data_IF_384036562294
#
_entry.id   IF_384036562294
#
_cell.length_a   1.000
_cell.length_b   1.000
_cell.length_c   1.000
_cell.angle_alpha   90.00
_cell.angle_beta   90.00
_cell.angle_gamma   90.00
#
_symmetry.space_group_name_H-M   'P 1'
#
loop_
_entity.id
_entity.type
_entity.pdbx_description
1 polymer ?
#
# COMPACT_ATOMS: atom_id res chain seq x y z
N UNK A 1 -16.59 4.85 -66.97
CA UNK A 1 -16.34 4.24 -65.92
C UNK A 1 -16.08 4.94 -64.78
N UNK A 2 -17.09 5.14 -63.57
CA UNK A 2 -16.99 6.20 -62.54
C UNK A 2 -15.81 6.63 -62.15
N UNK A 3 -15.36 7.93 -62.36
CA UNK A 3 -15.77 9.19 -62.08
C UNK A 3 -15.43 9.13 -60.16
N UNK A 4 -14.30 9.49 -60.37
CA UNK A 4 -14.01 10.88 -58.70
C UNK A 4 -14.71 11.04 -58.37
N UNK A 5 -15.22 10.17 -57.21
CA UNK A 5 -16.11 10.07 -55.81
C UNK A 5 -14.97 9.05 -54.84
N UNK A 6 -14.05 9.45 -54.00
CA UNK A 6 -14.69 9.95 -53.03
C UNK A 6 -12.89 10.00 -52.28
N UNK A 7 -12.64 11.43 -52.66
CA UNK A 7 -12.46 12.50 -51.87
C UNK A 7 -11.90 12.28 -50.13
N UNK A 8 -10.87 12.03 -49.97
CA UNK A 8 -10.37 12.59 -48.89
C UNK A 8 -10.96 13.45 -47.51
N UNK A 9 -11.13 12.14 -46.80
CA UNK A 9 -11.78 12.35 -45.80
C UNK A 9 -11.45 11.53 -45.02
N UNK A 10 -10.69 11.16 -43.62
CA UNK A 10 -10.69 12.52 -42.59
C UNK A 10 -9.31 11.79 -41.83
N UNK A 11 -8.21 12.41 -41.54
CA UNK A 11 -8.22 13.12 -40.46
C UNK A 11 -8.26 12.60 -38.85
N UNK A 12 -7.63 12.79 -38.32
CA UNK A 12 -7.83 12.34 -36.48
C UNK A 12 -7.35 10.63 -36.26
N UNK A 13 -5.48 10.70 -35.97
CA UNK A 13 -5.52 11.32 -34.74
C UNK A 13 -5.88 10.51 -33.27
N UNK A 14 -5.48 9.30 -32.90
CA UNK A 14 -5.29 9.13 -32.00
C UNK A 14 -3.93 8.84 -31.56
N UNK A 15 -2.99 9.99 -31.53
CA UNK A 15 -1.99 9.73 -30.62
C UNK A 15 -2.50 9.56 -28.72
N UNK A 16 -2.79 8.61 -28.26
CA UNK A 16 -3.20 8.31 -26.82
C UNK A 16 -2.07 9.09 -26.16
N UNK A 17 -2.25 10.46 -26.10
CA UNK A 17 -1.30 10.99 -25.25
C UNK A 17 -1.69 10.85 -24.00
N UNK A 18 -1.47 9.75 -23.12
CA UNK A 18 -2.18 9.28 -21.56
C UNK A 18 -1.44 10.55 -21.01
N UNK A 19 -2.75 11.71 -20.72
CA UNK A 19 -2.44 12.82 -20.02
C UNK A 19 -2.59 12.13 -18.95
N UNK A 20 -1.25 11.71 -17.77
CA UNK A 20 -1.35 11.02 -16.40
C UNK A 20 -1.47 12.61 -16.03
N UNK A 21 -2.84 13.55 -15.96
CA UNK A 21 -2.70 14.45 -15.10
C UNK A 21 -1.94 14.32 -13.53
N UNK A 22 -1.32 15.03 -13.22
CA UNK A 22 -0.44 15.27 -11.75
C UNK A 22 -2.15 14.78 -11.25
N UNK A 23 -2.44 13.91 -10.76
CA UNK A 23 -3.38 13.70 -9.25
C UNK A 23 -2.89 14.50 -8.19
N UNK A 24 -3.10 15.51 -8.41
CA UNK A 24 -3.49 16.86 -7.14
C UNK A 24 -4.51 16.29 -6.27
N UNK A 25 -4.32 15.64 -5.79
CA UNK A 25 -4.59 15.32 -4.38
C UNK A 25 -3.45 16.03 -3.33
N UNK A 26 -3.88 16.84 -2.49
CA UNK A 26 -2.89 17.53 -1.67
C UNK A 26 -2.64 16.64 -0.44
N UNK A 27 -0.94 16.50 -1.09
CA UNK A 27 -0.54 15.21 -0.03
C UNK A 27 -0.40 15.16 0.86
N UNK A 28 -1.64 14.55 1.36
CA UNK A 28 -1.90 14.16 2.96
C UNK A 28 -1.06 13.10 3.67
N UNK A 29 0.02 13.75 3.98
CA UNK A 29 1.71 13.96 5.03
C UNK A 29 0.71 13.03 5.47
N UNK A 30 1.60 11.53 5.17
CA UNK A 30 1.26 10.04 5.47
C UNK A 30 2.38 9.85 6.01
N UNK A 31 3.04 9.98 6.89
CA UNK A 31 4.59 9.56 7.64
C UNK A 31 5.02 7.84 7.66
N UNK A 32 3.67 7.29 7.63
CA UNK A 32 3.35 5.76 7.72
C UNK A 32 2.22 5.06 6.62
N UNK A 33 2.40 4.43 5.49
CA UNK A 33 1.47 3.83 4.66
C UNK A 33 1.86 2.64 5.06
N UNK A 34 0.35 1.81 5.26
CA UNK A 34 0.96 0.55 4.62
C UNK A 34 -0.26 -0.36 3.48
N UNK A 35 0.95 -1.01 2.69
CA UNK A 35 0.57 -1.64 1.50
C UNK A 35 0.12 -3.18 1.34
N UNK A 36 -0.40 -3.75 1.60
CA UNK A 36 -0.84 -5.30 1.61
C UNK A 36 -1.36 -5.40 -0.10
N UNK A 37 -0.85 -6.80 -0.44
CA UNK A 37 -1.46 -6.93 -1.84
C UNK A 37 -1.27 -8.83 -1.26
N UNK A 38 -2.33 -9.44 -1.99
CA UNK A 38 -2.21 -10.92 -2.22
C UNK A 38 -1.78 -11.36 -3.24
N UNK A 39 -0.62 -12.07 -3.23
CA UNK A 39 0.17 -12.15 -4.30
C UNK A 39 -0.87 -13.52 -5.29
N UNK A 40 -1.90 -14.63 -4.09
CA UNK A 40 -2.50 -15.76 -4.65
C UNK A 40 -3.73 -15.26 -5.25
N UNK A 41 -4.36 -14.52 -5.31
CA UNK A 41 -5.63 -13.90 -5.71
C UNK A 41 -5.12 -12.47 -6.98
N UNK A 42 -3.74 -11.92 -7.14
CA UNK A 42 -3.53 -10.91 -7.31
C UNK A 42 -4.33 -9.50 -7.27
N UNK A 43 -4.84 -9.48 -6.10
CA UNK A 43 -5.60 -7.95 -5.39
C UNK A 43 -5.22 -7.78 -4.69
N UNK A 44 -5.83 -6.75 -3.91
CA UNK A 44 -5.23 -6.06 -2.65
C UNK A 44 -5.73 -7.33 -1.21
N UNK A 45 -5.40 -6.86 -0.59
CA UNK A 45 -5.69 -7.64 0.47
C UNK A 45 -6.79 -6.99 1.75
N UNK A 46 -7.88 -6.94 1.38
CA UNK A 46 -8.47 -6.04 2.19
C UNK A 46 -9.29 -6.51 3.87
N UNK A 47 -9.33 -5.90 4.58
CA UNK A 47 -9.73 -5.90 5.96
C UNK A 47 -8.62 -6.66 6.74
N UNK A 48 -7.38 -6.72 6.58
CA UNK A 48 -6.30 -7.18 7.39
C UNK A 48 -5.71 -6.16 8.42
N UNK A 49 -5.98 -6.88 9.66
CA UNK A 49 -5.56 -6.20 10.82
C UNK A 49 -3.63 -5.90 10.67
N UNK A 50 -3.34 -4.33 11.18
CA UNK A 50 -2.13 -4.10 11.33
C UNK A 50 -1.98 -3.94 12.98
N UNK A 51 -0.67 -4.42 13.47
CA UNK A 51 -0.27 -3.36 14.38
C UNK A 51 1.00 -2.87 14.29
N UNK A 52 1.83 -1.88 15.10
CA UNK A 52 2.72 -1.19 14.89
C UNK A 52 3.07 -0.82 16.62
N UNK A 53 4.76 -1.06 16.33
CA UNK A 53 5.08 -1.22 17.70
C UNK A 53 6.37 -0.08 17.42
N UNK A 54 6.50 0.29 18.64
CA UNK A 54 7.92 1.35 18.51
C UNK A 54 9.06 0.28 19.64
N UNK A 55 10.40 0.22 19.31
CA UNK A 55 11.26 0.00 20.34
C UNK A 55 11.83 1.15 21.15
N UNK A 56 11.56 0.63 22.86
CA UNK A 56 11.65 1.55 23.43
C UNK A 56 13.35 1.47 23.77
N UNK A 57 14.13 2.45 24.79
CA UNK A 57 15.43 2.64 25.40
C UNK A 57 15.75 1.37 26.10
N UNK A 58 15.43 0.49 26.42
CA UNK A 58 15.00 -0.90 27.23
C UNK A 58 15.12 -1.99 26.22
N UNK A 59 14.84 -1.75 25.34
CA UNK A 59 14.08 -2.73 24.09
C UNK A 59 13.48 -3.86 24.04
N UNK A 60 12.53 -3.12 24.72
CA UNK A 60 10.74 -3.26 25.21
C UNK A 60 10.37 -3.23 23.70
N UNK A 61 9.40 -3.89 23.21
CA UNK A 61 8.01 -3.26 22.30
C UNK A 61 6.79 -2.70 22.36
N UNK A 62 6.42 -1.28 22.49
CA UNK A 62 5.33 -0.75 23.05
C UNK A 62 4.28 -0.04 21.84
N UNK A 63 2.94 -0.89 22.12
CA UNK A 63 1.93 0.01 21.24
C UNK A 63 2.15 1.03 20.67
N UNK A 64 2.19 1.40 19.30
CA UNK A 64 2.24 2.44 18.80
C UNK A 64 1.21 2.84 17.79
N UNK A 65 0.22 2.18 17.10
CA UNK A 65 -0.59 2.22 16.02
C UNK A 65 -1.22 0.71 15.90
N UNK A 66 -2.61 0.98 15.37
CA UNK A 66 -3.24 -0.28 15.16
C UNK A 66 -4.52 0.59 13.39
N UNK A 67 -5.01 -0.85 12.99
CA UNK A 67 -5.57 -0.35 12.10
C UNK A 67 -6.20 -1.68 11.08
N UNK A 68 -6.54 -1.23 10.10
CA UNK A 68 -6.95 -2.49 8.92
C UNK A 68 -6.84 -1.83 7.17
N UNK A 69 -6.65 -2.80 6.89
CA UNK A 69 -6.51 -2.23 5.32
C UNK A 69 -7.74 -2.10 4.65
N UNK A 70 -7.84 -0.86 3.61
CA UNK A 70 -9.10 -0.66 2.82
C UNK A 70 -8.98 -1.55 1.93
N UNK A 71 -10.32 -1.11 0.78
CA UNK A 71 -10.73 -2.08 -0.62
C UNK A 71 -9.68 -1.70 -1.19
N UNK A 72 -8.47 -0.66 -1.02
CA UNK A 72 -7.41 -0.59 -1.92
C UNK A 72 -6.48 -1.30 -1.35
N UNK A 73 -6.17 -2.23 -0.44
CA UNK A 73 -5.50 -2.58 0.44
C UNK A 73 -4.21 -1.90 1.28
N UNK A 74 -4.78 -0.60 1.27
CA UNK A 74 -3.65 0.21 2.04
C UNK A 74 -4.26 0.89 3.26
N UNK A 75 -3.40 1.08 4.00
CA UNK A 75 -3.65 1.64 5.12
C UNK A 75 -3.03 3.20 5.76
N UNK A 76 -3.63 3.87 5.71
CA UNK A 76 -3.41 5.51 6.08
C UNK A 76 -3.43 6.35 6.94
N UNK A 77 -3.25 7.05 7.76
CA UNK A 77 -3.73 7.52 8.95
C UNK A 77 -3.34 6.96 10.25
N UNK A 78 -2.13 6.06 10.19
CA UNK A 78 -2.02 5.43 11.36
C UNK A 78 -0.96 6.43 12.29
N UNK A 79 -0.27 7.48 12.00
CA UNK A 79 0.06 8.69 12.79
C UNK A 79 0.32 9.54 12.50
N UNK A 80 1.00 11.06 13.09
CA UNK A 80 1.47 11.84 12.35
C UNK A 80 2.57 12.39 12.29
N UNK A 81 3.02 12.94 11.71
CA UNK A 81 4.70 13.42 11.50
C UNK A 81 5.01 13.84 13.19
N UNK A 82 4.65 14.37 14.10
CA UNK A 82 5.24 15.03 15.24
C UNK A 82 5.08 13.75 16.24
N UNK A 83 4.39 12.58 15.97
CA UNK A 83 4.53 11.55 16.69
C UNK A 83 5.25 10.20 16.30
N UNK A 84 5.71 10.05 14.81
CA UNK A 84 6.50 9.36 13.88
C UNK A 84 7.65 9.83 13.81
N UNK A 85 8.72 9.67 15.28
CA UNK A 85 10.13 10.04 15.42
C UNK A 85 10.98 9.19 15.64
N UNK A 86 12.21 9.48 15.30
CA UNK A 86 13.37 8.68 14.92
C UNK A 86 13.13 7.61 16.06
N UNK A 87 13.55 6.32 15.35
CA UNK A 87 12.99 5.10 16.13
C UNK A 87 13.29 3.89 15.43
N UNK A 88 13.34 2.17 16.28
CA UNK A 88 12.86 1.27 15.27
C UNK A 88 10.95 1.28 15.64
N UNK A 89 10.56 0.59 14.72
CA UNK A 89 9.42 0.27 14.56
C UNK A 89 9.18 -1.02 13.67
N UNK A 90 8.30 -1.53 14.59
CA UNK A 90 7.65 -2.98 14.04
C UNK A 90 6.27 -2.76 13.61
N UNK A 91 5.99 -3.94 12.53
CA UNK A 91 4.77 -3.82 12.06
C UNK A 91 4.56 -5.07 12.24
N UNK A 92 3.48 -5.66 12.23
CA UNK A 92 2.29 -6.93 12.21
C UNK A 92 1.41 -6.90 11.78
N UNK A 93 1.46 -7.78 10.85
CA UNK A 93 0.09 -7.91 10.06
C UNK A 93 -0.68 -9.59 10.32
N UNK A 94 -1.65 -9.40 10.75
CA UNK A 94 -2.43 -10.55 10.98
C UNK A 94 -2.77 -11.14 9.68
N UNK A 95 -1.95 -11.98 9.09
CA UNK A 95 -2.12 -12.77 7.93
C UNK A 95 -3.33 -13.76 8.58
N UNK A 96 -2.40 -14.43 9.18
CA UNK A 96 -3.52 -15.80 10.02
C UNK A 96 -5.18 -15.69 9.62
N UNK A 97 -4.98 -14.57 10.64
CA UNK A 97 -6.60 -14.26 10.03
C UNK A 97 -7.25 -13.90 9.41
N UNK A 98 -6.77 -13.23 8.07
CA UNK A 98 -6.41 -12.95 6.75
C UNK A 98 -6.84 -14.31 5.76
N UNK A 99 -5.84 -15.10 6.18
CA UNK A 99 -6.13 -16.42 5.17
C UNK A 99 -7.25 -17.66 5.59
N UNK A 100 -7.62 -17.26 6.86
CA UNK A 100 -8.93 -18.56 7.68
C UNK A 100 -9.75 -18.03 6.90
N UNK A 101 -10.37 -16.14 6.98
CA UNK A 101 -11.34 -15.81 6.34
C UNK A 101 -11.43 -16.74 4.83
N UNK A 102 -10.71 -16.59 4.14
CA UNK A 102 -10.42 -17.05 2.81
C UNK A 102 -10.99 -19.02 2.96
N UNK A 103 -10.67 -19.54 4.08
CA UNK A 103 -10.65 -20.98 4.05
C UNK A 103 -9.25 -21.66 3.86
N UNK A 104 -8.31 -20.89 4.28
CA UNK A 104 -6.95 -21.45 3.77
C UNK A 104 -6.06 -21.26 4.72
N UNK A 105 -5.36 -22.38 5.34
CA UNK A 105 -4.90 -22.66 6.05
C UNK A 105 -3.08 -22.12 6.49
N UNK A 106 -2.89 -20.95 6.90
CA UNK A 106 -1.51 -20.12 6.53
C UNK A 106 -0.40 -21.23 7.62
N UNK A 107 0.93 -21.01 6.83
CA UNK A 107 2.17 -21.45 7.24
C UNK A 107 2.70 -20.06 8.62
N UNK A 108 2.60 -18.82 8.22
CA UNK A 108 2.63 -18.17 8.90
C UNK A 108 1.75 -17.53 10.20
N UNK A 109 1.93 -17.49 11.37
CA UNK A 109 0.98 -16.80 12.53
C UNK A 109 0.99 -15.83 12.29
N UNK A 110 1.96 -14.88 11.97
CA UNK A 110 1.59 -13.24 11.36
C UNK A 110 2.67 -12.98 10.39
N UNK A 111 3.04 -11.90 9.99
CA UNK A 111 4.14 -11.56 8.97
C UNK A 111 4.93 -10.15 9.62
N UNK A 112 6.03 -10.49 9.81
CA UNK A 112 6.92 -9.14 10.84
C UNK A 112 7.57 -7.77 9.99
N UNK A 113 7.55 -6.63 9.98
CA UNK A 113 8.75 -5.78 9.45
C UNK A 113 9.69 -5.08 10.41
N UNK A 114 11.03 -6.21 10.16
CA UNK A 114 11.63 -5.99 11.97
C UNK A 114 12.20 -4.54 11.75
N UNK A 115 11.77 -3.42 10.68
CA UNK A 115 12.29 -2.16 10.78
C UNK A 115 11.99 -1.20 9.68
N UNK A 116 11.11 -0.12 10.13
CA UNK A 116 10.79 1.00 9.98
C UNK A 116 11.62 1.90 10.36
N UNK A 117 12.10 2.82 9.51
CA UNK A 117 13.14 4.07 9.72
C UNK A 117 11.95 5.37 9.31
N UNK A 118 12.11 6.53 10.12
CA UNK A 118 11.32 7.63 9.90
C UNK A 118 12.24 8.24 8.93
N UNK A 119 12.47 8.68 7.36
CA UNK A 119 13.23 9.23 7.02
C UNK A 119 13.01 10.73 6.74
N UNK A 120 13.58 11.63 6.99
CA UNK A 120 13.52 13.31 6.58
C UNK A 120 12.95 13.82 5.33
N UNK A 121 12.68 13.00 4.59
CA UNK A 121 11.90 13.25 3.19
C UNK A 121 10.45 12.23 2.92
N UNK A 122 9.18 13.25 2.73
CA UNK A 122 8.02 12.61 2.75
C UNK A 122 7.40 11.51 1.19
N UNK A 123 7.73 10.37 1.15
CA UNK A 123 7.36 9.57 0.23
C UNK A 123 7.35 8.22 0.47
N UNK A 124 6.01 7.55 1.18
CA UNK A 124 5.31 6.29 0.57
C UNK A 124 6.64 5.17 1.53
N UNK A 125 6.27 4.81 2.39
CA UNK A 125 7.24 3.41 2.86
C UNK A 125 6.31 2.29 2.18
N UNK A 126 6.51 1.99 1.48
CA UNK A 126 5.81 0.62 0.59
C UNK A 126 6.35 -0.77 1.09
N UNK A 127 5.95 -0.92 2.59
CA UNK A 127 6.32 -2.23 2.88
C UNK A 127 5.66 -3.72 1.87
N UNK A 128 6.43 -4.71 1.54
CA UNK A 128 6.03 -5.27 0.36
C UNK A 128 5.87 -6.88 1.26
N UNK A 129 4.86 -7.36 1.42
CA UNK A 129 4.64 -8.56 2.01
C UNK A 129 4.95 -9.92 0.54
N UNK A 130 5.97 -10.44 0.33
CA UNK A 130 5.62 -11.33 -0.78
C UNK A 130 5.74 -12.99 0.80
N UNK A 131 4.25 -13.19 0.96
CA UNK A 131 3.42 -14.57 1.58
C UNK A 131 3.18 -15.64 0.27
N UNK A 132 4.42 -15.67 -0.41
CA UNK A 132 4.26 -17.26 -1.22
C UNK A 132 4.35 -17.86 0.13
N UNK A 133 3.13 -19.19 -0.14
CA UNK A 133 3.69 -20.32 0.70
C UNK A 133 4.47 -21.29 0.37
#
# INVERSE_FOLDING_TARGET
MASLRLFLLCLAGLVFVSEAGPAGAGESKCPLMVKVLDAVRGSPAVDVAVKVFKKTSEGSWEPFASGKTAESGELHGLTTDEKFVEGVYRVELDTKSYWKTLGISPFHEYADIPRCLPRTEPRHVSCWLDTTP
#
